data_IF_668696956111
#
_entry.id   IF_668696956111
#
_cell.length_a   1.000
_cell.length_b   1.000
_cell.length_c   1.000
_cell.angle_alpha   90.00
_cell.angle_beta   90.00
_cell.angle_gamma   90.00
#
_symmetry.space_group_name_H-M   'P 1'
#
loop_
_entity.id
_entity.type
_entity.pdbx_description
1 polymer ?
#
# COMPACT_ATOMS: atom_id res chain seq x y z
N UNK A 1 16.18 -18.91 0.05
CA UNK A 1 15.10 -17.96 -0.16
C UNK A 1 13.58 -19.17 0.12
N UNK A 2 13.85 -20.40 -0.04
CA UNK A 2 12.47 -20.87 -0.74
C UNK A 2 11.98 -21.45 -1.77
N UNK A 3 13.04 -20.59 -2.27
CA UNK A 3 12.68 -20.60 -4.03
C UNK A 3 13.70 -21.09 -5.24
N UNK A 4 13.37 -21.42 -6.51
CA UNK A 4 14.71 -21.80 -7.24
C UNK A 4 13.87 -21.63 -8.67
N UNK A 5 14.80 -20.29 -9.19
CA UNK A 5 14.44 -19.59 -10.58
C UNK A 5 14.63 -21.19 -11.72
N UNK A 6 13.40 -21.40 -12.21
CA UNK A 6 14.03 -22.28 -13.46
C UNK A 6 13.74 -21.21 -14.54
N UNK A 7 14.91 -21.00 -15.83
CA UNK A 7 14.86 -20.36 -17.11
C UNK A 7 13.98 -21.21 -17.59
N UNK A 8 12.79 -21.24 -18.32
CA UNK A 8 11.89 -21.58 -19.44
C UNK A 8 12.06 -20.77 -20.57
N UNK A 9 13.38 -21.25 -21.45
CA UNK A 9 13.77 -20.80 -22.83
C UNK A 9 12.64 -20.01 -23.49
N UNK A 10 11.29 -20.00 -23.32
CA UNK A 10 9.85 -19.51 -24.03
C UNK A 10 9.02 -18.45 -22.52
N UNK A 11 9.11 -18.30 -21.67
CA UNK A 11 8.31 -18.18 -20.73
C UNK A 11 8.91 -17.02 -19.78
N UNK A 12 10.09 -17.02 -19.88
CA UNK A 12 10.75 -16.40 -18.82
C UNK A 12 11.03 -16.90 -16.92
N UNK A 13 12.14 -16.37 -16.44
CA UNK A 13 11.99 -17.08 -15.29
C UNK A 13 10.57 -17.58 -14.79
N UNK A 14 10.40 -18.76 -13.94
CA UNK A 14 9.38 -19.09 -13.19
C UNK A 14 10.16 -19.32 -11.57
N UNK A 15 9.46 -19.40 -10.97
CA UNK A 15 9.72 -19.48 -9.36
C UNK A 15 9.33 -21.01 -8.82
N UNK A 16 9.92 -21.81 -8.49
CA UNK A 16 9.26 -23.13 -7.98
C UNK A 16 10.10 -23.35 -6.64
N UNK A 17 9.10 -24.14 -5.99
CA UNK A 17 9.63 -24.34 -4.17
C UNK A 17 11.13 -25.09 -4.50
N UNK A 18 11.83 -24.89 -3.44
CA UNK A 18 12.80 -25.30 -3.56
C UNK A 18 12.69 -27.07 -2.93
N UNK A 19 13.18 -27.54 -3.20
CA UNK A 19 13.07 -29.19 -3.14
C UNK A 19 14.06 -29.28 -2.28
N UNK A 20 14.51 -28.89 -1.95
CA UNK A 20 15.31 -29.25 -0.21
C UNK A 20 14.43 -28.99 0.66
N UNK A 21 13.86 -28.10 0.83
CA UNK A 21 13.47 -27.31 1.69
C UNK A 21 11.48 -27.00 1.87
N UNK A 22 11.35 -27.34 0.55
CA UNK A 22 9.47 -27.53 0.19
C UNK A 22 8.79 -25.88 0.92
N UNK A 23 9.92 -25.12 0.34
CA UNK A 23 9.44 -23.85 0.88
C UNK A 23 9.58 -23.31 1.58
N UNK A 24 9.97 -24.25 2.70
CA UNK A 24 10.70 -23.94 4.03
C UNK A 24 11.22 -22.92 4.96
N UNK A 25 12.41 -22.56 3.49
CA UNK A 25 13.65 -21.48 3.53
C UNK A 25 14.50 -21.64 4.81
N UNK A 26 14.50 -22.97 5.71
CA UNK A 26 15.31 -23.04 6.67
C UNK A 26 15.35 -24.44 6.62
N UNK A 27 16.96 -24.80 7.48
CA UNK A 27 16.74 -26.02 7.73
C UNK A 27 16.52 -26.34 8.95
N UNK A 28 16.09 -27.98 8.91
CA UNK A 28 15.68 -28.94 10.31
C UNK A 28 15.80 -28.68 11.79
N UNK A 29 17.02 -28.43 11.79
CA UNK A 29 17.33 -27.64 13.20
C UNK A 29 16.89 -25.99 13.71
N UNK A 30 16.68 -25.42 12.72
CA UNK A 30 15.87 -23.87 12.72
C UNK A 30 14.36 -23.88 13.03
N UNK A 31 14.06 -25.13 12.28
CA UNK A 31 12.74 -25.46 12.06
C UNK A 31 11.96 -25.33 13.88
N UNK A 32 12.82 -26.20 14.60
CA UNK A 32 12.68 -27.08 15.92
C UNK A 32 12.32 -26.22 16.86
N UNK A 33 13.00 -25.27 16.50
CA UNK A 33 12.90 -23.52 17.13
C UNK A 33 11.46 -23.33 17.08
N UNK A 34 10.91 -23.29 18.05
CA UNK A 34 9.20 -22.69 18.13
C UNK A 34 9.26 -21.16 19.27
N UNK A 35 8.21 -20.84 18.64
CA UNK A 35 7.70 -19.20 19.40
C UNK A 35 6.12 -19.54 19.48
N UNK A 36 5.24 -19.35 20.69
CA UNK A 36 3.69 -19.72 20.65
C UNK A 36 3.44 -20.67 19.31
N UNK A 37 4.29 -21.94 19.98
CA UNK A 37 4.29 -22.85 18.96
C UNK A 37 4.18 -23.14 17.70
N UNK A 38 4.91 -21.95 17.16
CA UNK A 38 5.32 -21.79 15.80
C UNK A 38 6.66 -21.66 15.30
N UNK A 39 6.99 -22.49 14.06
CA UNK A 39 8.21 -22.78 13.73
C UNK A 39 8.67 -21.33 13.10
N UNK A 40 9.73 -20.57 12.47
CA UNK A 40 9.71 -19.27 11.83
C UNK A 40 8.92 -19.70 10.33
N UNK A 41 9.10 -21.13 9.84
CA UNK A 41 8.71 -21.18 8.91
C UNK A 41 6.67 -20.77 8.66
N UNK A 42 6.52 -21.09 9.60
CA UNK A 42 5.19 -21.72 9.95
C UNK A 42 4.63 -19.76 10.41
N UNK A 43 5.98 -19.02 11.33
CA UNK A 43 5.40 -17.50 11.33
C UNK A 43 5.59 -16.71 10.07
N UNK A 44 6.17 -17.35 9.14
CA UNK A 44 6.00 -16.64 7.74
C UNK A 44 5.30 -16.63 6.68
N UNK A 45 4.32 -17.89 7.26
CA UNK A 45 2.74 -18.30 6.57
C UNK A 45 1.53 -17.11 6.92
N UNK A 46 1.79 -16.80 8.41
CA UNK A 46 0.85 -16.04 8.63
C UNK A 46 0.52 -14.91 7.84
N UNK A 47 -0.44 -14.62 7.81
CA UNK A 47 -1.01 -13.28 7.16
C UNK A 47 -0.66 -12.30 8.36
N UNK A 48 -0.18 -10.82 8.12
CA UNK A 48 -0.25 -9.74 8.56
C UNK A 48 -1.25 -9.57 9.52
N UNK A 49 -2.31 -9.83 9.72
CA UNK A 49 -3.26 -9.59 10.72
C UNK A 49 -3.53 -10.61 11.49
N UNK A 50 -2.75 -11.47 11.28
CA UNK A 50 -3.04 -13.40 12.26
C UNK A 50 -1.60 -13.10 13.33
N UNK A 51 -0.82 -12.39 12.63
CA UNK A 51 0.34 -11.54 13.16
C UNK A 51 0.50 -10.69 13.66
N UNK A 52 -0.16 -9.97 13.66
CA UNK A 52 -0.64 -8.85 14.95
C UNK A 52 -1.12 -9.49 16.36
N UNK A 53 -1.90 -10.44 15.96
CA UNK A 53 -3.05 -11.16 17.02
C UNK A 53 -1.55 -11.90 18.17
N UNK A 54 -0.55 -12.98 16.75
CA UNK A 54 0.09 -13.50 17.47
C UNK A 54 1.04 -12.59 18.45
N UNK A 55 1.80 -11.85 17.64
CA UNK A 55 2.97 -10.71 18.19
C UNK A 55 2.42 -9.76 18.95
N UNK A 56 1.14 -9.38 19.67
CA UNK A 56 0.63 -8.47 20.44
C UNK A 56 1.33 -8.13 21.41
N UNK A 57 2.25 -8.94 22.19
CA UNK A 57 2.66 -9.03 23.36
C UNK A 57 4.36 -8.31 23.30
N UNK A 58 4.60 -8.09 21.82
CA UNK A 58 6.23 -7.85 21.46
C UNK A 58 6.26 -6.18 20.78
N UNK A 59 5.82 -5.25 21.53
CA UNK A 59 5.54 -3.90 20.83
C UNK A 59 5.90 -3.13 19.95
N UNK A 60 7.13 -3.27 19.67
CA UNK A 60 7.86 -2.72 18.49
C UNK A 60 7.71 -3.94 16.81
N UNK A 61 7.36 -4.76 16.88
CA UNK A 61 7.33 -6.51 16.12
C UNK A 61 5.26 -5.26 15.68
N UNK A 62 4.00 -5.83 16.95
CA UNK A 62 2.89 -5.50 16.81
C UNK A 62 3.01 -3.99 16.40
N UNK A 63 3.75 -3.16 16.83
CA UNK A 63 3.11 -1.58 15.79
C UNK A 63 3.50 -1.61 13.94
N UNK A 64 5.00 -2.49 14.11
CA UNK A 64 5.22 -2.52 12.15
C UNK A 64 3.67 -3.36 11.89
N UNK A 65 3.55 -4.87 12.59
CA UNK A 65 2.37 -5.47 12.06
C UNK A 65 1.12 -4.21 11.44
N UNK A 66 0.69 -3.72 12.56
CA UNK A 66 -0.85 -2.60 12.79
C UNK A 66 -0.23 -1.73 11.73
N UNK A 67 0.57 -1.16 11.54
CA UNK A 67 0.92 -0.06 9.78
C UNK A 67 0.87 -1.20 8.45
N UNK A 68 1.47 -1.94 8.60
CA UNK A 68 1.14 -2.84 7.48
C UNK A 68 -0.60 -3.16 7.37
N UNK A 69 -1.50 -3.23 8.75
CA UNK A 69 -2.70 -3.53 8.31
C UNK A 69 -3.29 -1.79 8.15
N UNK A 70 -2.91 -1.27 8.29
CA UNK A 70 -3.33 0.40 8.31
C UNK A 70 -3.25 0.64 6.83
N UNK A 71 -2.32 0.49 6.33
CA UNK A 71 -2.46 0.69 4.65
C UNK A 71 -2.75 -0.48 3.96
N UNK A 72 -3.55 -1.33 4.70
CA UNK A 72 -4.27 -2.25 3.84
C UNK A 72 -3.34 -3.25 3.00
N UNK A 73 -2.52 -3.44 3.53
CA UNK A 73 -1.78 -5.23 3.39
C UNK A 73 -1.80 -5.76 4.88
N UNK A 74 -3.08 -6.05 5.07
CA UNK A 74 -3.50 -7.06 6.18
C UNK A 74 -3.51 -8.47 5.73
N UNK A 75 -3.61 -9.22 4.88
CA UNK A 75 -3.63 -10.27 3.93
C UNK A 75 -2.71 -10.69 3.21
N UNK A 76 -1.50 -9.84 3.27
CA UNK A 76 -0.59 -10.35 2.79
C UNK A 76 0.20 -10.88 3.83
N UNK A 77 0.82 -12.13 3.75
CA UNK A 77 1.53 -13.18 4.30
C UNK A 77 3.04 -12.40 4.33
N UNK A 78 3.66 -12.79 5.79
CA UNK A 78 5.04 -12.18 6.59
C UNK A 78 6.18 -12.50 5.55
N UNK A 79 6.24 -13.82 4.65
CA UNK A 79 7.23 -14.48 3.66
C UNK A 79 7.05 -14.47 2.33
N UNK A 80 5.83 -13.30 2.62
CA UNK A 80 5.87 -13.03 0.82
C UNK A 80 6.77 -12.72 0.00
N UNK A 81 7.16 -13.04 -1.31
CA UNK A 81 8.00 -12.88 -1.55
C UNK A 81 8.17 -11.29 -2.64
N UNK A 82 8.62 -10.28 -2.32
CA UNK A 82 9.01 -9.00 -2.84
C UNK A 82 8.61 -8.99 -4.56
N UNK A 83 8.71 -9.88 -5.33
CA UNK A 83 8.26 -10.15 -6.66
C UNK A 83 7.21 -10.40 -6.84
N UNK A 84 6.16 -10.50 -6.38
CA UNK A 84 4.83 -10.95 -6.55
C UNK A 84 3.68 -9.99 -6.00
N UNK A 85 4.39 -9.09 -4.98
CA UNK A 85 3.63 -7.80 -5.25
C UNK A 85 3.15 -7.29 -6.16
N UNK A 86 2.11 -6.63 -6.12
CA UNK A 86 1.73 -6.14 -7.21
C UNK A 86 2.17 -4.57 -7.04
N UNK A 87 1.90 -3.64 -8.06
CA UNK A 87 2.38 -2.04 -7.98
C UNK A 87 1.98 -1.47 -6.85
N UNK A 88 0.71 -1.24 -6.67
CA UNK A 88 0.30 -0.79 -5.46
C UNK A 88 0.29 -1.48 -3.96
N UNK A 89 0.44 -2.75 -3.75
CA UNK A 89 0.91 -2.99 -2.62
C UNK A 89 2.55 -2.79 -2.29
N UNK A 90 3.43 -2.91 -3.47
CA UNK A 90 4.59 -2.66 -2.84
C UNK A 90 4.77 -0.90 -2.35
N UNK A 91 3.67 -0.43 -3.30
CA UNK A 91 3.87 1.03 -2.98
C UNK A 91 3.53 1.46 -1.47
N UNK A 92 2.04 0.87 -1.19
CA UNK A 92 1.88 0.71 0.38
C UNK A 92 3.01 0.18 1.14
N UNK A 93 3.32 -0.83 0.90
CA UNK A 93 4.75 -1.22 1.85
C UNK A 93 5.48 0.08 1.75
N UNK A 94 5.78 0.82 1.17
CA UNK A 94 6.73 1.41 0.97
C UNK A 94 6.36 2.62 1.58
N UNK A 95 4.95 3.18 1.60
CA UNK A 95 4.67 4.24 2.44
C UNK A 95 4.28 3.11 4.00
N UNK A 96 3.89 2.40 4.26
CA UNK A 96 4.09 1.91 5.75
C UNK A 96 5.54 1.79 6.51
N UNK A 97 6.65 1.56 5.59
CA UNK A 97 7.78 1.88 5.66
C UNK A 97 8.24 3.21 6.36
N UNK A 98 7.93 4.20 5.69
CA UNK A 98 8.06 5.92 5.74
C UNK A 98 6.95 5.65 7.08
N UNK A 99 6.28 5.48 7.42
CA UNK A 99 5.28 5.96 8.41
C UNK A 99 5.51 5.76 9.73
N UNK A 100 6.72 4.61 9.63
CA UNK A 100 7.28 4.30 10.87
C UNK A 100 8.52 5.06 11.63
N UNK A 101 8.69 5.96 10.65
CA UNK A 101 9.82 6.97 10.74
C UNK A 101 9.10 7.99 11.90
N UNK A 102 10.09 8.83 12.42
CA UNK A 102 8.99 9.52 14.03
C UNK A 102 9.18 11.35 13.69
N UNK A 103 9.88 11.40 11.92
CA UNK A 103 9.95 12.71 11.49
C UNK A 103 9.48 12.95 10.27
N UNK A 104 8.32 13.38 10.06
CA UNK A 104 7.98 14.00 8.59
C UNK A 104 7.49 15.30 7.92
N UNK A 105 8.10 16.38 9.60
CA UNK A 105 8.27 17.81 9.16
C UNK A 105 9.15 18.08 7.71
N UNK A 106 8.53 18.61 6.88
CA UNK A 106 9.27 19.12 5.34
C UNK A 106 9.64 18.31 4.55
N UNK A 107 8.72 16.84 4.30
CA UNK A 107 8.74 15.98 3.58
C UNK A 107 7.97 16.21 2.63
N UNK A 108 8.47 15.68 1.43
CA UNK A 108 7.11 15.38 0.32
C UNK A 108 7.17 14.37 -0.26
N UNK A 109 5.99 13.96 -0.09
CA UNK A 109 5.35 12.57 -0.82
C UNK A 109 4.38 12.84 -1.61
N UNK A 110 4.81 11.59 -3.11
CA UNK A 110 4.41 11.61 -4.22
C UNK A 110 3.41 10.52 -4.24
N UNK A 111 2.42 10.24 -4.46
CA UNK A 111 1.68 9.00 -4.54
C UNK A 111 0.98 8.69 -5.76
N UNK A 112 0.89 8.08 -6.38
CA UNK A 112 0.83 7.71 -8.00
C UNK A 112 -0.98 6.57 -7.73
N UNK A 113 -2.01 6.83 -7.38
CA UNK A 113 -3.31 6.14 -7.53
C UNK A 113 -3.02 4.53 -6.32
N UNK A 114 -2.68 5.38 -4.93
CA UNK A 114 -2.73 4.29 -3.58
C UNK A 114 -3.71 4.02 -3.20
N UNK A 115 -5.13 3.68 -3.87
CA UNK A 115 -5.93 3.45 -4.47
C UNK A 115 -6.07 2.50 -4.67
N UNK A 116 -5.23 1.67 -5.84
CA UNK A 116 -5.93 0.58 -6.76
C UNK A 116 -5.45 -0.18 -6.31
N UNK A 117 -6.46 -1.73 -6.47
CA UNK A 117 -6.82 -2.95 -5.70
C UNK A 117 -7.03 -2.93 -4.23
N UNK A 118 -7.64 -1.55 -3.61
CA UNK A 118 -8.47 -1.19 -2.00
C UNK A 118 -9.84 -1.70 -2.42
N UNK A 119 -10.03 -1.98 -1.08
CA UNK A 119 -11.54 -2.63 -0.77
C UNK A 119 -11.67 -0.63 -0.05
N UNK A 120 -13.01 -0.46 -0.02
CA UNK A 120 -13.27 1.18 0.06
C UNK A 120 -13.54 1.20 1.97
N UNK A 121 -13.49 -0.01 2.91
CA UNK A 121 -12.71 0.09 3.74
C UNK A 121 -11.69 0.32 4.28
N UNK A 122 -10.10 -0.05 3.43
CA UNK A 122 -9.21 0.45 3.21
C UNK A 122 -9.11 1.45 3.11
N UNK A 123 -9.79 1.97 1.52
CA UNK A 123 -9.45 3.13 1.22
C UNK A 123 -9.83 4.26 2.38
N UNK A 124 -10.85 3.84 3.53
CA UNK A 124 -10.71 5.02 4.51
C UNK A 124 -10.06 4.95 5.77
N UNK A 125 -9.12 3.78 5.96
CA UNK A 125 -7.83 3.40 6.56
C UNK A 125 -6.56 3.98 5.70
N UNK A 126 -6.45 4.43 4.74
CA UNK A 126 -5.11 5.06 4.22
C UNK A 126 -6.44 6.25 3.94
N UNK A 127 -6.85 6.82 4.07
CA UNK A 127 -7.00 8.45 3.92
C UNK A 127 -6.63 8.62 5.41
N UNK A 128 -7.09 7.99 6.17
CA UNK A 128 -6.59 8.63 7.95
C UNK A 128 -4.97 8.57 8.24
N UNK A 129 -4.36 7.71 6.91
CA UNK A 129 -3.01 7.70 7.77
C UNK A 129 -2.35 8.84 6.67
N UNK A 130 -2.88 9.03 5.70
CA UNK A 130 -2.29 10.19 4.56
C UNK A 130 -2.69 11.75 5.51
N UNK A 131 -3.62 11.94 6.37
CA UNK A 131 -4.14 12.86 7.29
C UNK A 131 -3.09 13.24 8.14
N UNK A 132 -2.81 11.92 8.98
CA UNK A 132 -1.93 12.11 9.76
C UNK A 132 -0.16 12.27 9.67
N UNK A 133 0.00 12.16 8.61
CA UNK A 133 1.55 12.59 7.47
C UNK A 133 1.39 13.83 7.83
N UNK A 134 0.13 14.49 6.90
CA UNK A 134 -0.13 15.95 6.34
C UNK A 134 -0.10 16.75 8.19
N UNK A 135 -0.57 16.11 9.22
CA UNK A 135 -0.73 16.78 10.19
C UNK A 135 0.87 16.83 10.83
N UNK A 136 1.84 15.12 10.62
CA UNK A 136 2.95 16.04 11.09
C UNK A 136 3.96 16.36 10.16
N UNK A 137 3.28 17.08 9.33
CA UNK A 137 4.24 18.23 8.59
C UNK A 137 4.68 17.73 7.69
N UNK A 138 4.20 17.03 6.54
CA UNK A 138 4.28 16.39 5.30
C UNK A 138 3.42 17.32 4.71
N UNK A 139 4.23 17.48 3.30
CA UNK A 139 3.52 17.69 2.12
C UNK A 139 3.04 16.64 1.40
N UNK A 140 1.84 16.48 0.79
CA UNK A 140 1.14 14.93 0.17
C UNK A 140 0.90 15.47 -1.13
N UNK A 141 1.32 15.08 -2.44
CA UNK A 141 0.62 14.94 -3.82
C UNK A 141 0.27 13.74 -3.83
N UNK A 142 -1.08 13.37 -4.53
CA UNK A 142 -1.62 12.38 -4.91
C UNK A 142 -2.21 12.19 -6.06
N UNK A 143 -1.83 11.50 -7.27
CA UNK A 143 -2.36 11.51 -7.96
C UNK A 143 -3.52 10.16 -8.34
N UNK A 144 -4.86 10.63 -8.08
CA UNK A 144 -6.02 10.16 -7.94
C UNK A 144 -7.39 10.51 -8.75
N UNK A 145 -8.05 9.39 -9.05
CA UNK A 145 -9.97 9.71 -9.27
C UNK A 145 -10.43 9.00 -8.31
N UNK A 146 -10.16 8.44 -6.96
CA UNK A 146 -11.11 8.27 -6.07
C UNK A 146 -11.74 9.54 -5.62
N UNK A 147 -13.26 9.55 -5.56
CA UNK A 147 -13.85 10.84 -4.74
C UNK A 147 -13.61 10.96 -3.45
N UNK A 148 -13.33 10.12 -2.99
CA UNK A 148 -13.44 10.38 -1.30
C UNK A 148 -11.86 10.82 -0.84
N UNK A 149 -11.04 10.31 -1.90
CA UNK A 149 -9.63 11.14 -1.70
C UNK A 149 -9.52 12.40 -2.77
N UNK A 150 -10.46 12.79 -3.83
CA UNK A 150 -9.98 14.07 -3.99
C UNK A 150 -11.23 14.99 -2.95
N UNK A 151 -11.91 14.61 -2.66
CA UNK A 151 -12.78 15.07 -1.92
C UNK A 151 -12.57 15.56 -0.31
N UNK A 152 -11.32 14.99 0.49
CA UNK A 152 -10.83 14.75 1.39
C UNK A 152 -9.02 15.73 1.17
N UNK A 153 -9.11 15.90 0.22
CA UNK A 153 -7.62 16.92 -0.48
C UNK A 153 -7.88 18.28 -0.08
N UNK A 154 -6.81 19.19 0.66
CA UNK A 154 -6.89 20.22 1.28
C UNK A 154 -6.85 21.50 -0.47
N UNK A 155 -6.12 20.57 -1.20
CA UNK A 155 -6.25 21.71 -2.94
C UNK A 155 -6.05 20.86 -4.07
N UNK A 156 -7.05 21.01 -4.87
CA UNK A 156 -7.15 20.21 -6.21
C UNK A 156 -6.51 20.64 -7.70
N UNK A 157 -5.92 20.25 -7.89
CA UNK A 157 -5.07 20.03 -9.69
C UNK A 157 -5.90 19.54 -10.14
N UNK A 158 -7.32 19.39 -11.28
CA UNK A 158 -7.71 19.17 -12.48
C UNK A 158 -6.76 19.29 -14.14
N UNK A 159 -6.36 18.09 -14.54
CA UNK A 159 -5.90 18.31 -15.49
C UNK A 159 -6.46 17.64 -16.76
N UNK A 160 -6.69 18.68 -17.73
CA UNK A 160 -7.99 17.77 -18.66
C UNK A 160 -8.08 18.58 -19.86
N UNK A 161 -9.22 18.50 -20.71
CA UNK A 161 -10.44 17.90 -20.63
C UNK A 161 -10.37 16.44 -20.90
N UNK A 162 -9.29 16.44 -21.35
CA UNK A 162 -9.38 14.64 -21.89
C UNK A 162 -7.70 14.20 -22.11
N UNK A 163 -7.42 12.81 -22.01
CA UNK A 163 -6.21 12.60 -21.77
C UNK A 163 -5.25 12.39 -23.37
N UNK A 164 -3.82 12.03 -23.00
CA UNK A 164 -3.22 12.39 -24.52
C UNK A 164 -2.77 13.91 -24.77
N UNK A 165 -2.16 14.09 -26.13
CA UNK A 165 -1.81 15.03 -26.72
C UNK A 165 -3.14 15.81 -26.97
N UNK A 166 -3.96 16.09 -26.53
CA UNK A 166 -5.61 17.20 -26.64
C UNK A 166 -5.56 17.55 -25.32
N UNK A 167 -5.34 16.45 -24.22
CA UNK A 167 -5.05 17.14 -22.39
C UNK A 167 -3.85 18.05 -21.87
N UNK A 168 -3.74 17.27 -20.79
CA UNK A 168 -2.77 18.57 -19.86
C UNK A 168 -2.95 19.86 -19.91
N UNK A 169 -3.89 20.23 -19.82
CA UNK A 169 -4.21 21.90 -19.43
C UNK A 169 -4.61 21.77 -17.94
N UNK A 170 -4.51 22.82 -17.71
CA UNK A 170 -5.75 23.17 -15.62
C UNK A 170 -6.62 23.23 -16.39
N UNK A 171 -7.64 22.55 -15.58
CA UNK A 171 -9.10 22.89 -15.89
C UNK A 171 -9.59 23.48 -14.82
N UNK A 172 -9.00 23.00 -13.59
CA UNK A 172 -9.40 23.53 -12.35
C UNK A 172 -8.23 23.71 -11.39
N UNK A 173 -8.33 24.38 -10.81
CA UNK A 173 -7.12 24.49 -9.13
C UNK A 173 -7.79 25.19 -7.85
N UNK A 174 -7.99 24.46 -6.98
CA UNK A 174 -8.68 24.81 -5.84
C UNK A 174 -9.44 24.05 -4.81
N UNK A 175 -9.96 23.91 -3.52
CA UNK A 175 -10.38 23.43 -2.90
C UNK A 175 -11.72 22.14 -3.50
N UNK A 176 -11.48 21.07 -2.77
CA UNK A 176 -12.44 20.65 -3.30
C UNK A 176 -14.18 20.64 -3.43
N UNK A 177 -14.57 21.66 -2.79
CA UNK A 177 -15.89 22.51 -2.41
C UNK A 177 -16.23 23.30 -3.61
N UNK A 178 -15.32 23.69 -4.37
CA UNK A 178 -14.88 24.59 -5.83
C UNK A 178 -15.20 23.92 -6.91
N UNK A 179 -14.94 23.11 -6.79
CA UNK A 179 -14.58 21.60 -7.62
C UNK A 179 -15.99 20.71 -8.18
N UNK A 180 -16.85 20.69 -7.09
CA UNK A 180 -18.18 19.87 -7.43
C UNK A 180 -19.00 21.39 -7.97
N UNK A 181 -18.63 22.64 -7.76
CA UNK A 181 -19.10 23.87 -8.24
C UNK A 181 -18.79 24.36 -9.83
N UNK A 182 -17.65 23.43 -10.37
CA UNK A 182 -16.78 24.15 -11.55
C UNK A 182 -17.87 23.42 -12.79
N UNK A 183 -18.10 23.68 -14.17
CA UNK A 183 -18.77 23.38 -15.00
C UNK A 183 -17.89 22.49 -15.95
N UNK A 184 -16.55 23.34 -15.86
CA UNK A 184 -15.68 22.63 -16.83
C UNK A 184 -15.07 21.56 -16.57
N UNK A 185 -15.01 20.95 -15.05
CA UNK A 185 -14.67 20.24 -14.34
C UNK A 185 -15.60 18.58 -14.79
N UNK A 186 -14.72 17.88 -15.82
CA UNK A 186 -15.23 16.46 -15.81
C UNK A 186 -15.48 15.69 -14.30
N UNK A 187 -14.61 16.00 -13.42
CA UNK A 187 -14.21 14.83 -12.24
C UNK A 187 -15.75 15.88 -11.26
N UNK A 188 -15.80 17.03 -11.60
CA UNK A 188 -17.01 17.47 -10.41
C UNK A 188 -18.27 17.25 -10.82
N UNK A 189 -17.84 17.29 -11.89
CA UNK A 189 -19.57 16.72 -12.62
C UNK A 189 -20.03 15.03 -12.37
N UNK A 190 -18.60 14.22 -12.24
CA UNK A 190 -18.98 12.95 -11.73
C UNK A 190 -18.93 12.67 -10.00
N UNK A 191 -18.53 13.19 -9.18
CA UNK A 191 -18.99 13.29 -8.08
C UNK A 191 -20.35 13.76 -7.59
N UNK A 192 -20.60 14.71 -8.16
CA UNK A 192 -21.66 15.44 -7.91
C UNK A 192 -22.80 14.04 -7.31
N UNK A 193 -23.22 13.90 -6.11
CA UNK A 193 -24.63 13.08 -5.52
C UNK A 193 -26.11 13.12 -6.61
N UNK A 194 -26.22 12.38 -6.78
CA UNK A 194 -27.00 12.58 -7.94
C UNK A 194 -28.80 12.29 -7.07
#
# INVERSE_FOLDING_TARGET
EGSVALDMQFLGETFVDCPSCAGRRFNRETLEVRFKGLSIAEALHLTVTEAVEIFKAQPRLAEKLRTLEEVGLGYLKLGQAANTLSGGEAQRLKLASELSRRDHSGRLYVLDEPTTGLHWDDIAKLLKLLERLRDAGATLIVIEHHADVILAADWVLELGPVGGAKGGQLVYEGEPAGLLRCKASPTGQAIQPV
#
